data_IF_393291517165
#
_entry.id   IF_393291517165
#
_cell.length_a   1.000
_cell.length_b   1.000
_cell.length_c   1.000
_cell.angle_alpha   90.00
_cell.angle_beta   90.00
_cell.angle_gamma   90.00
#
_symmetry.space_group_name_H-M   'P 1'
#
loop_
_entity.id
_entity.type
_entity.pdbx_description
1 polymer ?
#
# COMPACT_ATOMS: atom_id res chain seq x y z
N UNK A 1 -20.91 -9.76 -16.10
CA UNK A 1 -20.66 -8.30 -15.28
C UNK A 1 -19.84 -8.00 -16.79
N UNK A 2 -20.30 -6.63 -17.45
CA UNK A 2 -19.74 -5.94 -18.62
C UNK A 2 -18.83 -5.47 -18.31
N UNK A 3 -17.61 -5.13 -18.55
CA UNK A 3 -16.32 -4.50 -18.30
C UNK A 3 -16.14 -3.55 -18.96
N UNK A 4 -14.70 -2.83 -19.16
CA UNK A 4 -14.07 -1.37 -20.21
C UNK A 4 -15.62 -0.03 -20.81
N UNK A 5 -16.31 -0.43 -19.16
CA UNK A 5 -17.85 0.76 -19.68
C UNK A 5 -17.25 2.30 -18.82
N UNK A 6 -18.07 2.46 -18.91
CA UNK A 6 -18.13 4.28 -18.01
C UNK A 6 -19.47 4.49 -18.16
N UNK A 7 -20.12 4.13 -16.78
CA UNK A 7 -21.42 4.33 -16.17
C UNK A 7 -21.95 5.57 -16.48
N UNK A 8 -22.91 6.46 -16.94
CA UNK A 8 -23.29 7.79 -16.69
C UNK A 8 -24.81 7.43 -15.49
N UNK A 9 -23.29 7.61 -13.80
CA UNK A 9 -24.25 7.10 -12.72
C UNK A 9 -23.77 7.40 -11.94
N UNK A 10 -24.23 7.97 -10.76
CA UNK A 10 -23.76 8.16 -9.23
C UNK A 10 -23.07 6.76 -8.75
N UNK A 11 -22.04 6.67 -8.21
CA UNK A 11 -21.27 5.50 -7.74
C UNK A 11 -21.60 4.47 -6.39
N UNK A 12 -22.33 5.71 -5.59
CA UNK A 12 -23.40 4.90 -4.94
C UNK A 12 -24.57 4.36 -5.27
N UNK A 13 -24.72 4.52 -6.09
CA UNK A 13 -25.91 3.38 -7.08
C UNK A 13 -25.47 2.54 -7.58
N UNK A 14 -24.08 2.12 -7.60
CA UNK A 14 -23.48 0.52 -8.56
C UNK A 14 -24.18 -0.23 -8.20
N UNK A 15 -24.09 -1.38 -9.06
CA UNK A 15 -24.88 -2.83 -9.22
C UNK A 15 -23.76 -3.89 -8.57
N UNK A 16 -22.38 -3.94 -8.59
CA UNK A 16 -21.39 -4.96 -8.48
C UNK A 16 -21.14 -5.26 -7.32
N UNK A 17 -20.99 -6.92 -7.94
CA UNK A 17 -20.81 -7.74 -6.69
C UNK A 17 -20.00 -7.40 -5.73
N UNK A 18 -20.11 -7.99 -4.58
CA UNK A 18 -19.39 -7.97 -3.09
C UNK A 18 -18.27 -8.32 -3.41
N UNK A 19 -17.27 -8.13 -3.56
CA UNK A 19 -15.24 -8.75 -3.53
C UNK A 19 -15.32 -8.97 -4.79
N UNK A 20 -15.61 -8.33 -5.74
CA UNK A 20 -15.20 -8.12 -7.14
C UNK A 20 -14.23 -7.23 -8.10
N UNK A 21 -13.93 -5.67 -7.11
CA UNK A 21 -12.65 -5.06 -7.53
C UNK A 21 -11.38 -5.59 -7.11
N UNK A 22 -10.55 -5.29 -7.87
CA UNK A 22 -8.78 -6.27 -7.92
C UNK A 22 -7.90 -5.28 -7.35
N UNK A 23 -8.59 -3.62 -7.72
CA UNK A 23 -8.07 -2.20 -7.44
C UNK A 23 -9.50 -1.56 -7.95
N UNK A 24 -8.79 -0.49 -6.26
CA UNK A 24 -9.97 0.80 -6.23
C UNK A 24 -9.16 1.73 -6.57
N UNK A 25 -9.07 2.71 -7.62
CA UNK A 25 -8.60 4.08 -7.89
C UNK A 25 -9.83 4.77 -7.54
N UNK A 26 -9.90 6.03 -6.30
CA UNK A 26 -10.71 6.76 -6.36
C UNK A 26 -10.19 8.15 -6.29
N UNK A 27 -10.73 9.07 -6.84
CA UNK A 27 -10.15 10.95 -6.76
C UNK A 27 -11.62 11.63 -6.35
N UNK A 28 -11.79 11.27 -5.57
CA UNK A 28 -13.14 12.01 -5.39
C UNK A 28 -13.29 13.53 -5.46
N UNK A 29 -14.29 14.32 -5.03
CA UNK A 29 -14.63 15.65 -5.51
C UNK A 29 -13.89 16.16 -4.09
N UNK A 30 -13.06 17.34 -4.14
CA UNK A 30 -12.19 17.93 -3.48
C UNK A 30 -13.06 18.86 -2.58
N UNK A 31 -13.18 19.04 -1.17
CA UNK A 31 -14.04 20.29 -0.95
C UNK A 31 -13.21 21.51 -0.84
N UNK A 32 -14.06 22.42 -1.49
CA UNK A 32 -13.62 24.04 -2.16
C UNK A 32 -11.84 23.88 -2.21
N UNK A 33 -11.96 23.05 -3.77
CA UNK A 33 -10.05 23.09 -3.87
C UNK A 33 -10.37 23.57 -5.47
N UNK A 34 -11.41 22.98 -5.93
CA UNK A 34 -11.13 23.54 -7.32
C UNK A 34 -11.79 22.97 -8.34
N UNK A 35 -12.59 23.66 -9.55
CA UNK A 35 -13.89 23.26 -10.11
C UNK A 35 -15.28 22.87 -9.52
N UNK A 36 -16.44 23.12 -10.31
CA UNK A 36 -17.56 23.54 -9.73
C UNK A 36 -18.10 22.01 -8.68
N UNK A 37 -17.75 21.19 -9.33
CA UNK A 37 -17.81 20.03 -8.74
C UNK A 37 -17.52 19.77 -7.21
N UNK A 38 -16.52 20.61 -6.68
CA UNK A 38 -15.79 20.63 -5.46
C UNK A 38 -16.66 21.49 -4.65
N UNK A 39 -17.58 22.42 -5.31
CA UNK A 39 -18.91 23.26 -4.57
C UNK A 39 -19.92 22.97 -4.08
N UNK A 40 -20.27 21.36 -4.30
CA UNK A 40 -21.10 20.99 -4.53
C UNK A 40 -21.69 20.96 -3.07
N UNK A 41 -21.35 20.35 -2.18
CA UNK A 41 -21.53 20.14 -0.88
C UNK A 41 -21.97 20.95 -0.08
N UNK A 42 -22.45 21.13 1.13
CA UNK A 42 -23.48 22.49 1.72
C UNK A 42 -22.24 22.91 2.72
N UNK A 43 -21.81 21.54 3.28
CA UNK A 43 -20.82 21.93 4.23
C UNK A 43 -19.70 21.01 4.77
N UNK A 44 -18.63 21.75 5.56
CA UNK A 44 -17.70 19.88 5.23
C UNK A 44 -18.08 18.94 5.87
N UNK A 45 -18.91 19.24 7.04
CA UNK A 45 -19.93 17.58 7.55
C UNK A 45 -20.40 17.30 6.46
N UNK A 46 -21.29 17.98 5.61
CA UNK A 46 -22.03 17.09 4.30
C UNK A 46 -20.73 16.58 3.61
N UNK A 47 -20.02 17.08 2.89
CA UNK A 47 -18.53 16.51 2.39
C UNK A 47 -18.24 15.12 3.20
N UNK A 48 -17.69 15.04 4.29
CA UNK A 48 -17.45 13.97 5.58
C UNK A 48 -18.31 12.77 5.08
N UNK A 49 -19.47 13.20 5.38
CA UNK A 49 -20.80 12.16 5.18
C UNK A 49 -20.50 11.62 3.65
N UNK A 50 -20.34 12.35 2.74
CA UNK A 50 -20.16 11.56 1.37
C UNK A 50 -18.95 10.65 1.35
N UNK A 51 -17.44 10.60 1.84
CA UNK A 51 -16.38 10.42 2.07
C UNK A 51 -16.54 9.03 2.67
N UNK A 52 -17.34 8.95 4.01
CA UNK A 52 -17.76 7.52 4.34
C UNK A 52 -18.89 7.09 3.92
N UNK A 53 -19.37 7.46 3.02
CA UNK A 53 -20.48 6.56 2.23
C UNK A 53 -19.66 5.79 1.18
N UNK A 54 -18.76 7.06 0.80
CA UNK A 54 -17.44 6.29 -0.88
C UNK A 54 -16.75 4.90 -0.04
N UNK A 55 -16.14 5.47 1.39
CA UNK A 55 -15.05 4.60 1.88
C UNK A 55 -15.96 3.02 2.12
N UNK A 56 -17.50 3.09 2.54
CA UNK A 56 -18.32 2.09 3.08
C UNK A 56 -18.61 1.01 1.77
N UNK A 57 -19.08 1.75 0.33
CA UNK A 57 -19.32 1.20 -0.81
C UNK A 57 -18.13 0.62 -1.44
N UNK A 58 -16.93 1.34 -1.38
CA UNK A 58 -15.38 0.74 -1.75
C UNK A 58 -15.03 -0.36 -0.62
N UNK A 59 -15.34 -0.50 0.43
CA UNK A 59 -15.30 -1.65 1.29
C UNK A 59 -15.81 -2.63 1.17
N UNK A 60 -16.89 -2.77 0.30
CA UNK A 60 -18.11 -3.60 0.11
C UNK A 60 -17.40 -4.15 -0.97
N UNK A 61 -17.11 -3.65 -2.41
CA UNK A 61 -16.67 -4.17 -3.91
C UNK A 61 -14.98 -4.48 -3.61
N UNK A 62 -14.36 -4.13 -2.78
CA UNK A 62 -13.05 -4.60 -2.90
C UNK A 62 -12.51 -5.74 -2.66
N UNK A 63 -11.77 -6.57 -3.14
CA UNK A 63 -11.75 -7.80 -3.34
C UNK A 63 -10.59 -7.92 -2.10
N UNK A 64 -10.63 -9.92 -1.52
CA UNK A 64 -10.01 -9.83 -0.22
C UNK A 64 -8.74 -9.51 0.17
N UNK A 65 -8.24 -9.75 -1.40
CA UNK A 65 -6.40 -9.02 -1.76
C UNK A 65 -6.17 -7.85 -2.74
N UNK A 66 -7.21 -7.28 -2.78
CA UNK A 66 -7.23 -6.19 -3.57
C UNK A 66 -6.78 -4.98 -2.80
N UNK A 67 -6.31 -3.34 -3.36
CA UNK A 67 -5.64 -2.84 -3.32
C UNK A 67 -7.01 -1.13 -3.47
N UNK A 68 -6.99 -0.34 -2.67
CA UNK A 68 -7.81 0.87 -2.91
C UNK A 68 -6.78 1.77 -2.99
N UNK A 69 -6.42 2.77 -4.15
CA UNK A 69 -5.70 3.86 -4.34
C UNK A 69 -6.60 5.49 -3.73
N UNK A 70 -6.19 6.27 -2.46
CA UNK A 70 -7.66 7.21 -2.56
C UNK A 70 -7.05 8.55 -2.95
N UNK A 71 -7.34 9.47 -3.74
CA UNK A 71 -6.42 10.60 -3.68
C UNK A 71 -7.39 11.55 -3.12
N UNK A 72 -6.32 12.41 -2.93
CA UNK A 72 -7.20 14.00 -1.77
C UNK A 72 -6.07 14.96 -2.01
N UNK A 73 -6.63 16.41 -1.75
CA UNK A 73 -5.50 17.64 -1.18
C UNK A 73 -5.13 17.27 0.09
N UNK A 74 -4.19 17.94 -0.14
CA UNK A 74 -3.22 18.21 1.35
C UNK A 74 -4.16 18.73 2.65
N UNK A 75 -4.71 19.80 2.70
CA UNK A 75 -5.27 20.28 3.47
C UNK A 75 -6.39 19.07 4.26
N UNK A 76 -7.25 18.29 2.90
CA UNK A 76 -8.25 17.03 3.56
C UNK A 76 -8.18 16.15 3.81
N UNK A 77 -7.26 15.76 2.82
CA UNK A 77 -6.48 14.12 2.86
C UNK A 77 -6.78 13.48 4.60
N UNK A 78 -5.68 13.98 5.37
CA UNK A 78 -5.91 13.58 6.78
C UNK A 78 -7.31 13.01 7.33
N UNK A 79 -8.29 14.26 7.06
CA UNK A 79 -9.97 13.80 7.54
C UNK A 79 -10.52 12.67 6.30
N UNK A 80 -10.15 12.43 5.18
CA UNK A 80 -10.43 11.48 4.66
C UNK A 80 -10.24 9.97 5.20
N UNK A 81 -8.15 10.44 5.74
CA UNK A 81 -7.59 8.95 5.97
C UNK A 81 -8.27 8.78 7.33
N UNK A 82 -8.82 9.51 8.41
CA UNK A 82 -9.69 8.50 9.37
C UNK A 82 -10.88 8.17 9.53
N UNK A 83 -11.38 8.21 8.28
CA UNK A 83 -12.67 7.91 7.63
C UNK A 83 -12.27 6.22 7.47
N UNK A 84 -11.20 6.29 6.30
CA UNK A 84 -10.76 5.10 5.77
C UNK A 84 -10.11 4.14 6.68
N UNK A 85 -9.19 4.60 7.65
CA UNK A 85 -8.77 3.75 8.63
C UNK A 85 -10.06 2.88 9.44
N UNK A 86 -11.05 3.25 9.53
CA UNK A 86 -12.33 2.30 10.23
C UNK A 86 -12.25 1.44 9.15
N UNK A 87 -12.18 1.07 7.77
CA UNK A 87 -12.44 0.45 7.09
C UNK A 87 -11.81 -0.57 6.09
N UNK A 88 -10.26 0.25 6.46
CA UNK A 88 -9.06 -0.27 5.19
C UNK A 88 -7.88 -0.28 6.79
N UNK A 89 -6.68 -0.80 6.09
CA UNK A 89 -5.70 -1.08 6.80
C UNK A 89 -4.32 0.18 5.68
N UNK A 90 -4.01 0.74 6.24
CA UNK A 90 -3.20 1.80 5.53
C UNK A 90 -1.55 0.76 4.88
N UNK A 91 -1.38 0.97 3.65
CA UNK A 91 -0.81 0.73 3.36
C UNK A 91 0.96 2.20 3.06
N UNK A 92 0.63 3.25 2.13
CA UNK A 92 0.90 4.36 1.78
C UNK A 92 0.23 5.41 2.35
N UNK A 93 1.02 6.27 3.03
CA UNK A 93 0.47 7.61 2.91
C UNK A 93 1.11 8.47 1.68
N UNK A 94 1.04 8.81 0.34
CA UNK A 94 2.07 8.99 -0.56
C UNK A 94 1.73 10.42 -1.45
N UNK A 95 2.40 10.37 -1.72
CA UNK A 95 2.77 12.44 -1.73
C UNK A 95 3.61 12.67 -3.61
N UNK A 96 2.19 13.16 -4.61
CA UNK A 96 2.59 13.62 -5.99
C UNK A 96 3.77 14.31 -5.83
N UNK A 97 4.72 14.36 -6.26
CA UNK A 97 5.52 15.67 -6.63
C UNK A 97 5.69 16.15 -7.63
N UNK A 98 4.59 17.39 -7.87
CA UNK A 98 4.70 18.08 -9.53
C UNK A 98 5.63 18.84 -9.40
N UNK A 99 6.42 18.14 -10.41
CA UNK A 99 8.07 19.06 -11.25
C UNK A 99 7.95 20.19 -11.48
N UNK A 100 6.80 20.26 -12.39
CA UNK A 100 6.77 21.29 -13.64
C UNK A 100 5.40 22.06 -12.76
N UNK A 101 4.81 21.78 -11.60
CA UNK A 101 4.25 22.62 -11.19
C UNK A 101 4.16 23.96 -11.36
N UNK A 102 3.03 25.15 -12.13
CA UNK A 102 3.10 26.23 -12.03
C UNK A 102 3.27 26.32 -10.85
N UNK A 103 3.90 27.08 -9.73
CA UNK A 103 3.75 28.35 -8.94
C UNK A 103 2.34 29.03 -9.14
N UNK A 104 1.15 29.25 -8.55
CA UNK A 104 0.15 30.29 -8.63
C UNK A 104 0.93 31.29 -8.71
N UNK A 105 0.97 32.47 -9.26
CA UNK A 105 1.13 33.86 -9.44
C UNK A 105 0.91 34.29 -7.89
N UNK A 106 2.11 33.91 -7.34
CA UNK A 106 1.69 34.56 -5.21
C UNK A 106 2.89 35.37 -5.61
N UNK A 107 2.88 36.59 -5.09
CA UNK A 107 4.35 37.13 -4.63
C UNK A 107 4.75 36.55 -3.60
N UNK A 108 5.98 35.74 -3.57
CA UNK A 108 6.68 35.24 -1.96
C UNK A 108 6.55 36.00 -1.46
N UNK A 109 6.90 37.18 -1.58
CA UNK A 109 6.74 38.48 -0.46
C UNK A 109 5.96 38.44 0.75
N UNK A 110 4.76 38.36 -0.21
CA UNK A 110 3.40 38.21 0.64
C UNK A 110 2.74 36.74 0.88
N UNK A 111 3.32 35.94 0.73
CA UNK A 111 2.82 34.66 1.23
C UNK A 111 2.79 34.22 2.36
N UNK A 112 1.95 33.60 3.20
CA UNK A 112 1.74 33.45 4.38
C UNK A 112 2.23 32.07 4.84
N UNK A 113 2.30 31.04 3.58
CA UNK A 113 2.76 29.08 3.41
C UNK A 113 3.47 29.13 2.25
N UNK A 114 3.91 28.09 2.24
CA UNK A 114 4.84 27.49 1.77
C UNK A 114 4.21 27.32 0.14
N UNK A 115 4.69 27.67 -0.80
CA UNK A 115 4.04 27.51 -2.23
C UNK A 115 3.72 25.58 -2.26
N UNK A 116 2.35 24.96 -2.11
CA UNK A 116 2.00 23.63 -2.63
C UNK A 116 2.29 22.82 -3.61
N UNK A 117 3.14 22.52 -4.42
CA UNK A 117 3.32 21.94 -5.48
C UNK A 117 2.83 20.02 -5.21
N UNK A 118 2.08 19.82 -4.49
CA UNK A 118 2.07 18.73 -3.94
C UNK A 118 0.56 17.60 -4.05
N UNK A 119 0.47 17.08 -4.81
CA UNK A 119 -0.99 15.97 -4.11
C UNK A 119 -0.58 15.18 -3.53
N UNK A 120 -1.66 14.84 -2.77
CA UNK A 120 -1.74 13.44 -1.87
C UNK A 120 -2.41 12.14 -2.29
N UNK A 121 -1.99 10.86 -1.96
CA UNK A 121 -2.71 9.65 -2.22
C UNK A 121 -2.69 9.22 -0.96
N UNK A 122 -3.85 7.98 -0.99
CA UNK A 122 -3.67 6.96 0.24
C UNK A 122 -3.73 6.09 -0.71
N UNK A 123 -2.92 4.82 0.12
CA UNK A 123 -2.98 3.15 -0.28
C UNK A 123 -3.21 2.49 0.45
N UNK A 124 -4.47 1.48 0.65
CA UNK A 124 -4.86 0.87 1.24
C UNK A 124 -4.74 -0.67 1.03
N UNK A 125 -5.78 -1.28 2.06
CA UNK A 125 -5.89 -3.00 1.40
C UNK A 125 -7.10 -3.19 2.41
N UNK A 126 -7.56 -4.53 2.65
CA UNK A 126 -8.62 -4.65 3.40
C UNK A 126 -8.36 -4.79 4.42
N UNK A 127 -9.06 -4.89 5.93
CA UNK A 127 -8.60 -5.36 6.81
C UNK A 127 -8.79 -6.70 7.01
N UNK A 128 -7.52 -7.14 7.02
CA UNK A 128 -7.81 -9.03 7.38
C UNK A 128 -8.50 -9.25 8.38
N UNK A 129 -9.52 -10.14 8.30
CA UNK A 129 -9.84 -10.44 9.99
C UNK A 129 -9.09 -11.42 10.83
N UNK A 130 -7.86 -11.35 10.88
CA UNK A 130 -7.02 -11.01 12.20
C UNK A 130 -6.57 -9.75 12.79
N UNK A 131 -7.25 -8.49 11.84
CA UNK A 131 -6.72 -7.30 12.97
C UNK A 131 -5.69 -6.96 13.19
N UNK A 132 -4.88 -7.20 12.42
CA UNK A 132 -3.31 -6.77 13.85
C UNK A 132 -2.58 -5.87 11.98
N UNK A 133 -2.50 -4.79 12.96
CA UNK A 133 -1.29 -3.51 12.48
C UNK A 133 -0.07 -4.41 12.01
N UNK A 134 -0.14 -4.56 10.82
CA UNK A 134 1.23 -4.92 10.60
C UNK A 134 1.92 -3.66 9.93
N UNK A 135 3.14 -3.83 11.05
CA UNK A 135 4.36 -2.61 10.59
C UNK A 135 4.83 -2.65 9.17
N UNK A 136 4.85 -1.19 8.29
CA UNK A 136 4.59 -1.73 7.29
C UNK A 136 6.67 -1.24 6.31
N UNK A 137 7.54 -0.84 7.50
CA UNK A 137 8.70 -0.65 7.64
C UNK A 137 10.16 -1.24 7.42
N UNK A 138 9.51 -3.09 7.65
CA UNK A 138 10.46 -3.88 7.71
C UNK A 138 10.05 -5.06 6.70
N UNK A 139 9.91 -6.09 5.75
CA UNK A 139 9.68 -6.60 4.99
C UNK A 139 9.54 -7.89 5.65
N UNK A 140 10.30 -8.01 7.30
CA UNK A 140 9.43 -9.21 8.23
C UNK A 140 9.08 -8.15 9.74
N UNK A 141 8.88 -7.16 9.78
CA UNK A 141 7.76 -6.52 10.88
C UNK A 141 6.15 -6.68 10.79
N UNK A 142 5.70 -7.29 9.65
CA UNK A 142 3.97 -8.09 9.93
C UNK A 142 4.41 -9.24 9.69
N UNK A 143 5.32 -10.19 9.54
CA UNK A 143 5.50 -11.73 9.35
C UNK A 143 5.91 -12.39 10.41
N UNK A 144 5.88 -12.02 11.49
CA UNK A 144 6.46 -12.99 12.70
C UNK A 144 5.73 -14.26 12.29
N UNK A 145 6.27 -15.51 11.94
CA UNK A 145 5.29 -16.28 11.78
C UNK A 145 5.04 -16.98 13.21
N UNK A 146 3.87 -17.10 13.92
CA UNK A 146 3.54 -17.52 15.26
C UNK A 146 3.90 -19.04 15.24
N UNK A 147 4.22 -19.70 14.28
CA UNK A 147 4.80 -21.38 14.50
C UNK A 147 6.29 -20.84 15.00
N UNK A 148 7.30 -19.82 15.20
CA UNK A 148 8.74 -19.04 15.29
C UNK A 148 7.94 -19.19 17.00
N UNK A 149 6.87 -18.65 17.71
CA UNK A 149 6.70 -18.22 18.89
C UNK A 149 7.53 -19.27 20.40
N UNK A 150 7.31 -20.22 19.84
CA UNK A 150 8.29 -21.51 21.02
C UNK A 150 9.84 -21.30 21.02
N UNK A 151 9.62 -21.24 19.96
CA UNK A 151 11.72 -21.28 19.49
C UNK A 151 12.06 -19.77 20.19
N UNK A 152 11.22 -18.43 19.87
CA UNK A 152 11.47 -17.46 20.29
C UNK A 152 11.63 -16.93 21.82
N UNK A 153 10.53 -17.65 22.82
CA UNK A 153 9.97 -17.97 24.02
C UNK A 153 11.57 -18.42 24.51
N UNK A 154 11.45 -19.50 24.12
CA UNK A 154 13.01 -20.28 24.39
C UNK A 154 14.51 -19.59 24.55
N UNK A 155 14.78 -18.85 23.34
CA UNK A 155 15.70 -18.20 23.40
C UNK A 155 15.72 -16.83 24.45
N UNK A 156 14.32 -16.45 24.86
CA UNK A 156 14.46 -15.19 25.96
C UNK A 156 14.72 -15.72 27.08
N UNK A 157 14.08 -16.98 27.39
CA UNK A 157 14.56 -17.87 28.61
C UNK A 157 15.98 -17.96 28.63
N UNK A 158 16.74 -18.52 27.58
CA UNK A 158 18.18 -18.70 27.46
C UNK A 158 18.65 -17.91 27.86
N UNK A 159 18.75 -16.44 26.98
CA UNK A 159 19.05 -15.18 27.37
C UNK A 159 19.19 -14.74 28.39
N UNK A 160 18.10 -14.57 29.03
CA UNK A 160 17.76 -14.47 30.48
C UNK A 160 18.47 -14.84 31.40
N UNK A 161 18.73 -16.09 31.64
CA UNK A 161 19.89 -17.00 32.32
C UNK A 161 21.13 -16.50 31.91
N UNK A 162 21.52 -16.07 31.04
CA UNK A 162 22.79 -15.11 31.01
C UNK A 162 23.17 -13.81 31.39
N UNK A 163 21.62 -13.36 32.28
CA UNK A 163 21.89 -11.75 32.67
C UNK A 163 21.27 -11.22 31.52
N UNK A 164 20.48 -11.63 30.62
CA UNK A 164 19.18 -10.89 29.41
C UNK A 164 20.13 -10.64 28.32
N UNK A 165 19.63 -9.79 27.28
CA UNK A 165 19.96 -9.65 25.89
C UNK A 165 21.30 -8.18 26.06
N UNK A 166 20.86 -7.05 26.96
CA UNK A 166 22.21 -6.03 27.21
C UNK A 166 23.47 -6.54 27.43
N UNK A 167 23.37 -7.14 28.33
CA UNK A 167 24.43 -8.23 28.97
C UNK A 167 25.51 -8.98 27.86
N UNK A 168 24.45 -10.03 26.91
CA UNK A 168 25.00 -10.74 26.13
C UNK A 168 25.97 -9.75 24.93
N UNK A 169 25.03 -8.59 24.39
CA UNK A 169 25.56 -7.20 23.46
C UNK A 169 27.00 -7.02 24.07
N UNK A 170 26.61 -7.27 25.62
CA UNK A 170 27.75 -5.99 26.33
C UNK A 170 29.29 -6.90 25.85
N UNK A 171 29.00 -8.27 26.33
CA UNK A 171 30.17 -9.56 26.35
C UNK A 171 31.13 -9.88 24.70
N UNK A 172 29.88 -9.34 23.75
CA UNK A 172 30.21 -10.21 22.45
C UNK A 172 30.31 -9.29 21.52
N UNK A 173 29.67 -7.75 21.79
CA UNK A 173 29.99 -6.75 20.90
C UNK A 173 29.06 -6.97 19.66
N UNK A 174 28.12 -7.45 19.81
CA UNK A 174 26.92 -8.22 18.55
C UNK A 174 25.61 -7.97 19.20
N UNK A 175 25.01 -6.78 18.00
CA UNK A 175 23.95 -6.09 18.21
C UNK A 175 22.72 -7.24 17.89
N UNK A 176 23.00 -8.33 16.89
CA UNK A 176 21.79 -8.99 16.51
C UNK A 176 21.17 -9.96 17.76
N UNK A 177 22.15 -9.90 18.69
CA UNK A 177 21.19 -10.55 19.34
C UNK A 177 19.73 -10.13 20.18
N UNK A 178 20.02 -8.85 19.83
CA UNK A 178 18.46 -8.37 20.28
C UNK A 178 17.32 -9.00 19.31
N UNK A 179 17.42 -8.99 18.15
CA UNK A 179 16.67 -9.75 16.96
C UNK A 179 16.10 -11.24 17.44
N UNK A 180 17.09 -11.63 18.26
CA UNK A 180 16.79 -13.30 18.48
C UNK A 180 15.28 -13.17 18.99
N UNK A 181 15.66 -12.30 19.53
CA UNK A 181 14.21 -12.37 20.94
C UNK A 181 12.61 -11.04 20.78
N UNK A 182 13.28 -10.36 19.56
CA UNK A 182 12.28 -9.77 18.89
C UNK A 182 11.38 -10.55 17.93
N UNK A 183 9.55 -9.31 18.22
CA UNK A 183 8.86 -10.16 17.39
C UNK A 183 9.61 -9.48 15.48
N UNK A 184 9.51 -8.27 15.67
CA UNK A 184 9.58 -7.51 14.18
C UNK A 184 10.73 -7.51 13.87
N UNK A 185 11.83 -8.25 14.28
CA UNK A 185 13.10 -8.30 13.38
C UNK A 185 13.89 -10.04 13.60
N UNK A 186 12.92 -10.93 13.64
CA UNK A 186 12.78 -12.38 14.58
C UNK A 186 13.84 -13.01 13.59
N UNK A 187 14.99 -13.71 14.18
CA UNK A 187 16.01 -14.76 13.70
C UNK A 187 16.40 -14.95 14.45
N UNK A 188 16.38 -16.93 14.06
CA UNK A 188 17.06 -17.87 14.49
C UNK A 188 18.89 -17.59 14.98
N UNK A 189 19.27 -17.54 15.84
CA UNK A 189 21.02 -17.62 16.18
C UNK A 189 21.71 -18.32 15.28
N UNK A 190 22.36 -17.79 14.47
CA UNK A 190 23.51 -18.68 13.48
C UNK A 190 24.65 -19.48 14.46
N UNK A 191 25.12 -20.53 13.73
CA UNK A 191 26.41 -21.20 14.58
C UNK A 191 27.23 -20.05 15.10
N UNK A 192 27.65 -19.19 14.42
CA UNK A 192 28.78 -18.76 14.83
C UNK A 192 28.03 -17.93 16.21
N UNK A 193 27.09 -17.41 16.54
CA UNK A 193 26.25 -16.42 17.27
C UNK A 193 26.44 -17.41 18.33
N UNK A 194 26.15 -19.15 18.27
CA UNK A 194 25.90 -20.20 19.16
C UNK A 194 27.37 -20.39 20.20
N UNK A 195 28.26 -20.26 19.18
CA UNK A 195 29.94 -20.20 19.64
C UNK A 195 30.30 -19.05 20.50
N UNK A 196 30.01 -17.97 20.17
CA UNK A 196 29.80 -16.68 20.92
C UNK A 196 29.21 -17.01 22.61
N UNK A 197 28.03 -17.76 22.25
CA UNK A 197 27.44 -17.59 23.82
C UNK A 197 28.18 -19.39 24.54
N UNK A 198 28.63 -19.89 24.34
CA UNK A 198 29.37 -21.24 24.89
C UNK A 198 30.19 -20.78 26.39
N UNK A 199 30.58 -19.87 25.96
CA UNK A 199 31.67 -19.46 27.06
C UNK A 199 31.26 -18.73 27.68
N UNK A 200 29.72 -18.18 27.86
CA UNK A 200 28.51 -17.27 28.81
C UNK A 200 28.29 -18.42 29.78
N UNK A 201 28.31 -19.94 28.76
CA UNK A 201 27.45 -20.44 29.58
C UNK A 201 27.91 -21.40 30.83
N UNK A 202 29.43 -21.23 30.11
CA UNK A 202 30.95 -22.45 30.97
C UNK A 202 30.89 -21.39 31.83
N UNK A 203 31.05 -20.27 31.95
CA UNK A 203 31.15 -18.83 33.28
C UNK A 203 30.50 -19.52 34.22
N UNK A 204 29.19 -20.42 34.23
CA UNK A 204 27.66 -20.54 34.91
C UNK A 204 27.59 -21.97 35.21
N UNK A 205 29.33 -22.48 35.01
CA UNK A 205 29.03 -23.95 35.16
C UNK A 205 28.32 -24.87 34.40
N UNK A 206 27.20 -24.17 33.24
CA UNK A 206 26.94 -24.72 32.22
C UNK A 206 27.39 -26.23 31.14
N UNK A 207 27.10 -27.60 30.71
CA UNK A 207 27.99 -28.13 30.05
C UNK A 207 27.79 -28.04 28.52
N UNK A 208 28.95 -27.45 28.08
CA UNK A 208 28.64 -26.87 26.77
C UNK A 208 28.37 -28.05 25.66
N UNK A 209 28.63 -29.01 25.91
CA UNK A 209 28.13 -30.07 24.68
C UNK A 209 26.91 -30.32 24.69
N UNK A 210 26.55 -30.15 26.14
CA UNK A 210 25.07 -29.95 26.40
C UNK A 210 24.43 -29.23 25.28
N UNK A 211 24.61 -28.16 25.55
CA UNK A 211 24.27 -26.74 25.37
C UNK A 211 24.09 -26.70 23.83
N UNK A 212 25.58 -26.97 23.42
CA UNK A 212 25.62 -27.26 21.79
C UNK A 212 24.60 -27.94 21.12
N UNK A 213 24.29 -29.21 21.96
CA UNK A 213 23.08 -29.98 21.46
C UNK A 213 21.72 -29.45 21.28
N UNK A 214 21.40 -28.82 22.14
CA UNK A 214 20.23 -27.81 22.59
C UNK A 214 19.93 -27.20 21.33
N UNK A 215 20.74 -26.08 21.35
CA UNK A 215 20.75 -25.32 20.34
C UNK A 215 20.76 -25.88 18.66
N UNK A 216 21.25 -26.94 18.57
CA UNK A 216 21.50 -27.80 17.23
C UNK A 216 19.86 -28.29 16.99
N UNK A 217 19.14 -28.77 18.01
CA UNK A 217 18.04 -29.29 17.83
C UNK A 217 17.09 -28.13 17.58
N UNK A 218 17.24 -27.23 18.59
CA UNK A 218 16.63 -26.20 18.28
C UNK A 218 16.20 -25.61 17.11
N UNK A 219 17.80 -25.81 16.07
CA UNK A 219 17.89 -25.25 14.28
C UNK A 219 17.03 -25.90 13.62
N UNK A 220 17.41 -27.56 14.12
CA UNK A 220 16.67 -28.28 13.42
C UNK A 220 15.20 -28.12 13.48
N UNK A 221 14.32 -27.77 14.50
CA UNK A 221 13.06 -27.41 14.50
C UNK A 221 12.80 -26.39 13.77
N UNK A 222 13.55 -25.04 13.81
CA UNK A 222 13.42 -23.56 13.18
C UNK A 222 13.71 -24.22 11.73
N UNK A 223 14.41 -24.59 11.11
CA UNK A 223 14.17 -24.84 9.54
C UNK A 223 13.50 -25.83 9.32
N UNK A 224 12.76 -26.82 9.67
CA UNK A 224 11.32 -27.12 9.64
C UNK A 224 10.34 -26.20 9.57
N UNK A 225 10.48 -25.72 10.84
CA UNK A 225 9.24 -24.41 10.02
C UNK A 225 9.60 -23.09 9.40
N UNK A 226 10.82 -23.13 9.39
CA UNK A 226 10.78 -22.21 7.86
C UNK A 226 10.46 -22.40 6.83
N UNK A 227 10.47 -23.92 6.33
CA UNK A 227 9.99 -24.69 5.60
C UNK A 227 8.67 -24.19 4.59
N UNK A 228 7.83 -23.89 6.04
CA UNK A 228 6.22 -24.21 6.10
C UNK A 228 5.99 -22.42 6.01
N UNK A 229 6.71 -21.72 6.68
CA UNK A 229 6.66 -20.71 6.54
C UNK A 229 6.85 -19.67 5.18
N UNK A 230 7.89 -20.28 4.59
CA UNK A 230 8.39 -19.87 3.03
C UNK A 230 7.70 -20.39 2.36
N UNK A 231 6.53 -20.97 2.61
CA UNK A 231 5.21 -21.46 1.63
C UNK A 231 4.30 -21.15 1.78
N UNK A 232 3.82 -20.49 3.26
CA UNK A 232 2.62 -19.67 3.75
C UNK A 232 3.11 -18.32 2.50
N UNK A 233 4.10 -18.12 3.06
CA UNK A 233 4.85 -16.75 2.18
C UNK A 233 4.82 -16.33 0.77
N UNK A 234 5.28 -17.77 0.44
CA UNK A 234 4.73 -17.83 -1.68
C UNK A 234 3.47 -17.54 -1.74
N UNK A 235 2.81 -18.35 -0.97
CA UNK A 235 1.45 -18.33 -1.29
C UNK A 235 0.30 -17.04 -0.89
N UNK A 236 1.16 -16.14 -0.16
CA UNK A 236 0.07 -15.03 0.45
C UNK A 236 1.03 -13.26 -1.05
N UNK A 237 2.11 -13.97 -1.30
CA UNK A 237 2.87 -13.00 -2.21
C UNK A 237 1.98 -13.57 -3.63
N UNK A 238 1.73 -14.38 -3.91
CA UNK A 238 1.07 -14.92 -5.06
C UNK A 238 -0.23 -14.31 -5.14
N UNK A 239 -1.04 -14.42 -4.33
CA UNK A 239 -2.37 -13.15 -3.71
C UNK A 239 -2.34 -12.10 -3.97
N UNK A 240 -1.07 -11.80 -3.36
CA UNK A 240 -1.22 -10.05 -2.67
C UNK A 240 -1.21 -9.21 -3.98
N UNK A 241 -2.00 -8.26 -4.11
CA UNK A 241 -1.68 -7.12 -5.37
C UNK A 241 -0.88 -6.29 -5.25
N UNK A 242 -0.66 -5.89 -4.25
CA UNK A 242 0.59 -4.61 -4.80
C UNK A 242 1.70 -5.09 -4.68
N UNK A 243 2.41 -5.14 -5.25
CA UNK A 243 3.81 -6.08 -6.09
C UNK A 243 5.01 -4.93 -5.71
N UNK A 244 4.94 -4.21 -4.90
CA UNK A 244 5.94 -2.94 -4.79
C UNK A 244 7.68 -3.40 -5.16
N UNK A 245 8.18 -2.43 -6.07
CA UNK A 245 9.32 -3.31 -6.50
C UNK A 245 9.94 -4.15 -7.74
N UNK A 246 8.94 -4.77 -8.05
CA UNK A 246 8.85 -5.64 -9.37
C UNK A 246 8.70 -4.98 -10.31
N UNK A 247 8.18 -3.92 -10.73
CA UNK A 247 8.26 -3.31 -11.97
C UNK A 247 8.74 -2.33 -12.01
N UNK A 248 8.33 -1.45 -10.73
CA UNK A 248 8.61 -0.26 -10.18
C UNK A 248 9.32 0.44 -8.89
N UNK A 249 10.19 0.90 -9.24
CA UNK A 249 10.93 1.68 -7.84
C UNK A 249 10.03 2.79 -7.40
N UNK A 250 8.32 2.32 -6.90
CA UNK A 250 8.14 3.49 -6.49
C UNK A 250 8.19 3.64 -4.72
N UNK A 251 8.48 4.98 -4.40
CA UNK A 251 8.85 5.35 -2.70
C UNK A 251 7.11 6.20 -2.67
N UNK A 252 7.19 6.59 -1.58
CA UNK A 252 6.22 7.26 -0.77
C UNK A 252 6.02 8.64 -1.39
N UNK A 253 7.44 9.39 -1.64
CA UNK A 253 7.28 10.55 -2.73
C UNK A 253 7.70 10.33 -4.30
N UNK A 254 6.61 10.67 -4.98
CA UNK A 254 6.95 10.35 -6.65
C UNK A 254 6.88 11.84 -7.14
N UNK A 255 8.08 11.47 -7.92
CA UNK A 255 8.33 12.50 -8.80
C UNK A 255 7.73 12.93 -10.52
N UNK A 256 6.47 13.51 -10.47
CA UNK A 256 6.20 13.65 -11.93
C UNK A 256 5.78 14.88 -12.14
N UNK A 257 5.73 15.00 -13.97
CA UNK A 257 5.10 16.31 -14.25
C UNK A 257 3.94 16.23 -14.46
N UNK A 258 3.47 17.55 -14.52
CA UNK A 258 1.51 17.30 -14.62
C UNK A 258 1.95 17.55 -16.32
N UNK A 259 0.71 16.56 -17.14
CA UNK A 259 0.48 16.59 -18.35
C UNK A 259 0.39 17.90 -18.64
N UNK A 260 1.05 17.86 -20.19
CA UNK A 260 1.07 19.56 -20.27
C UNK A 260 -0.12 19.82 -20.91
N UNK A 261 -0.14 21.37 -20.98
CA UNK A 261 -1.96 21.12 -21.59
C UNK A 261 -1.36 21.53 -23.09
N UNK A 262 -0.45 20.49 -23.64
CA UNK A 262 -0.19 20.51 -25.10
C UNK A 262 -1.37 19.11 -25.82
N UNK A 263 -1.53 18.65 -24.59
CA UNK A 263 -2.62 17.70 -24.78
C UNK A 263 -3.96 18.29 -24.75
N UNK A 264 -4.94 19.34 -25.80
CA UNK A 264 -5.83 19.68 -25.28
C UNK A 264 -6.87 18.93 -25.78
N UNK A 265 -6.93 17.89 -26.21
CA UNK A 265 -7.61 16.57 -26.61
C UNK A 265 -9.04 16.12 -25.95
N UNK A 266 -8.30 16.60 -24.29
CA UNK A 266 -9.14 16.56 -23.33
C UNK A 266 -9.03 17.67 -22.00
N UNK A 267 -9.91 18.49 -22.37
CA UNK A 267 -9.75 19.64 -21.45
C UNK A 267 -10.32 19.23 -19.89
N UNK A 268 -10.07 18.90 -19.11
CA UNK A 268 -10.55 18.47 -17.91
C UNK A 268 -9.54 19.56 -16.48
N UNK A 269 -9.94 20.07 -15.63
CA UNK A 269 -8.61 20.64 -15.14
C UNK A 269 -7.71 20.19 -14.05
N UNK A 270 -8.49 18.36 -13.37
CA UNK A 270 -7.17 17.97 -12.65
C UNK A 270 -6.69 16.69 -12.97
N UNK A 271 -6.30 16.67 -14.43
CA UNK A 271 -5.78 15.10 -14.80
C UNK A 271 -4.77 14.70 -14.22
N UNK A 272 -4.70 13.11 -13.68
CA UNK A 272 -3.61 12.81 -13.45
C UNK A 272 -2.51 12.34 -14.75
N UNK A 273 -1.04 12.53 -14.43
CA UNK A 273 -0.23 12.16 -15.61
C UNK A 273 -0.26 10.87 -15.38
N UNK A 274 -0.48 10.36 -17.11
CA UNK A 274 -0.90 8.57 -17.53
C UNK A 274 0.74 7.89 -17.54
N UNK A 275 1.16 8.18 -17.36
CA UNK A 275 2.00 7.50 -16.73
C UNK A 275 2.61 7.22 -15.43
N UNK A 276 2.22 8.48 -14.27
CA UNK A 276 2.01 8.09 -13.20
C UNK A 276 1.18 7.01 -12.55
N UNK A 277 -0.25 7.14 -13.88
CA UNK A 277 -1.56 6.24 -13.10
C UNK A 277 -1.20 4.67 -13.49
N UNK A 278 -0.39 4.44 -15.05
CA UNK A 278 -0.09 3.32 -15.45
C UNK A 278 0.41 2.73 -14.14
N UNK A 279 1.88 3.44 -13.63
CA UNK A 279 2.61 2.62 -12.67
C UNK A 279 2.11 2.53 -11.56
N UNK A 280 1.16 2.71 -11.53
CA UNK A 280 0.29 2.96 -9.78
C UNK A 280 -0.90 1.88 -10.02
N UNK A 281 -1.25 1.45 -11.62
CA UNK A 281 -2.10 0.30 -12.10
C UNK A 281 -1.17 -0.58 -12.34
N UNK A 282 -0.15 -0.89 -12.49
CA UNK A 282 0.77 -1.71 -12.96
C UNK A 282 1.27 -2.76 -11.12
N UNK A 283 1.57 -1.73 -10.50
CA UNK A 283 1.95 -2.12 -9.03
C UNK A 283 1.10 -2.49 -8.05
N UNK A 284 -0.59 -2.04 -8.33
CA UNK A 284 -0.72 -2.22 -7.50
C UNK A 284 -2.40 -3.29 -8.13
N UNK A 285 -1.72 -3.98 -9.46
CA UNK A 285 -3.08 -4.62 -10.17
C UNK A 285 -2.13 -5.46 -10.83
N UNK A 286 -2.51 -6.84 -11.37
CA UNK A 286 -2.13 -7.90 -12.31
C UNK A 286 -3.00 -7.60 -13.45
N UNK A 287 -2.32 -8.15 -14.79
CA UNK A 287 -3.27 -8.16 -16.01
C UNK A 287 -4.55 -9.01 -15.94
N UNK A 288 -5.72 -8.90 -16.66
CA UNK A 288 -6.69 -9.26 -16.01
C UNK A 288 -7.60 -8.70 -15.10
N UNK A 289 -7.25 -8.08 -14.04
CA UNK A 289 -7.61 -7.71 -12.76
C UNK A 289 -8.97 -6.83 -13.58
N UNK A 290 -10.31 -6.17 -12.28
CA UNK A 290 -11.03 -5.72 -12.33
C UNK A 290 -10.44 -4.16 -11.78
N UNK A 291 -10.20 -3.06 -12.53
CA UNK A 291 -10.10 -1.64 -11.89
C UNK A 291 -11.21 -1.18 -11.69
N UNK A 292 -12.27 -0.70 -10.76
CA UNK A 292 -13.08 0.19 -10.73
C UNK A 292 -12.36 1.10 -10.36
N UNK A 293 -13.27 2.96 -11.21
CA UNK A 293 -12.94 3.95 -10.58
C UNK A 293 -14.32 4.91 -10.55
N UNK A 294 -14.41 5.18 -9.65
CA UNK A 294 -15.56 5.84 -8.65
C UNK A 294 -15.74 7.00 -9.04
N UNK A 295 -14.90 7.90 -10.01
CA UNK A 295 -14.78 9.18 -10.39
C UNK A 295 -14.11 8.99 -11.67
N UNK A 296 -15.20 8.93 -12.19
CA UNK A 296 -13.74 8.88 -13.78
C UNK A 296 -13.43 10.10 -14.45
N UNK A 297 -14.25 11.25 -14.45
CA UNK A 297 -13.65 12.59 -14.78
C UNK A 297 -12.58 12.83 -16.15
N UNK A 298 -11.55 12.90 -16.31
CA UNK A 298 -10.98 12.56 -17.66
C UNK A 298 -10.97 11.05 -18.14
N UNK A 299 -11.22 10.39 -17.74
CA UNK A 299 -10.63 8.87 -17.95
C UNK A 299 -9.21 8.34 -18.02
N UNK A 300 -8.60 8.94 -17.29
CA UNK A 300 -7.08 8.67 -17.49
C UNK A 300 -6.69 7.34 -17.02
N UNK A 301 -7.42 6.94 -15.62
CA UNK A 301 -7.24 5.62 -15.12
C UNK A 301 -8.21 4.83 -16.10
N UNK A 302 -9.38 4.79 -16.28
CA UNK A 302 -9.94 4.14 -17.44
C UNK A 302 -9.14 3.19 -18.89
N UNK A 303 -8.23 4.54 -19.28
CA UNK A 303 -7.61 4.32 -20.70
C UNK A 303 -6.57 3.47 -20.46
N UNK A 304 -5.69 3.93 -18.90
CA UNK A 304 -4.02 3.18 -18.55
C UNK A 304 -4.67 1.67 -18.23
N UNK A 305 -5.54 1.33 -17.56
CA UNK A 305 -5.97 0.04 -17.08
C UNK A 305 -6.21 -0.88 -18.33
N UNK A 306 -6.81 -0.36 -19.35
CA UNK A 306 -7.33 -0.67 -20.46
C UNK A 306 -5.88 -1.05 -21.53
N UNK A 307 -4.82 -0.03 -21.61
CA UNK A 307 -3.37 -0.28 -22.06
C UNK A 307 -2.84 -1.17 -21.14
N UNK A 308 -2.63 -1.64 -20.32
CA UNK A 308 -1.58 -2.35 -19.43
C UNK A 308 -2.36 -3.70 -19.02
N UNK A 309 -3.82 -3.99 -20.12
CA UNK A 309 -4.00 -5.36 -19.98
C UNK A 309 -5.01 -6.02 -18.77
N UNK A 310 -5.86 -4.32 -18.26
CA UNK A 310 -6.80 -4.61 -17.26
C UNK A 310 -8.17 -4.26 -17.52
N UNK A 311 -8.63 -5.17 -17.23
CA UNK A 311 -10.32 -4.48 -17.62
C UNK A 311 -10.91 -3.54 -16.15
N UNK A 312 -11.96 -2.26 -16.69
CA UNK A 312 -12.09 -1.96 -16.29
C UNK A 312 -13.58 -1.60 -16.22
N UNK A 313 -14.09 -1.02 -14.94
CA UNK A 313 -15.38 -0.20 -14.57
C UNK A 313 -15.80 1.28 -13.86
N UNK A 314 -16.19 2.19 -14.14
CA UNK A 314 -15.93 3.52 -13.79
C UNK A 314 -17.14 4.23 -14.09
N UNK A 315 -17.41 5.18 -13.32
CA UNK A 315 -18.84 5.96 -12.69
C UNK A 315 -18.49 7.17 -12.65
N UNK A 316 -19.60 8.48 -13.58
CA UNK A 316 -19.17 9.92 -13.41
C UNK A 316 -21.20 10.15 -13.50
N UNK A 317 -20.96 11.14 -12.78
CA UNK A 317 -22.71 11.66 -12.80
C UNK A 317 -22.53 13.14 -13.59
N UNK A 318 -21.73 13.45 -14.36
CA UNK A 318 -21.07 14.47 -15.18
C UNK A 318 -21.18 13.50 -16.60
N UNK A 319 -22.25 13.85 -17.51
CA UNK A 319 -22.24 13.15 -19.25
C UNK A 319 -21.43 13.51 -19.98
N UNK A 320 -20.31 14.90 -19.53
CA UNK A 320 -19.52 15.07 -20.46
C UNK A 320 -18.53 14.44 -19.76
N UNK A 321 -18.18 14.33 -18.48
CA UNK A 321 -16.83 13.42 -17.95
C UNK A 321 -16.82 11.88 -18.58
N UNK A 322 -18.23 11.56 -18.67
CA UNK A 322 -18.49 9.97 -18.88
C UNK A 322 -18.00 10.08 -20.56
N UNK A 323 -18.31 10.68 -21.13
CA UNK A 323 -18.03 10.70 -22.41
C UNK A 323 -16.46 10.70 -23.19
N UNK A 324 -15.98 11.88 -22.20
CA UNK A 324 -14.68 11.82 -22.91
C UNK A 324 -13.67 10.87 -21.96
N UNK A 325 -14.21 10.31 -20.60
CA UNK A 325 -13.78 9.01 -20.42
C UNK A 325 -13.49 7.76 -21.56
N UNK A 326 -15.22 7.66 -22.08
CA UNK A 326 -15.36 6.60 -22.77
C UNK A 326 -14.67 7.09 -24.19
N UNK A 327 -14.54 7.71 -24.56
CA UNK A 327 -13.72 8.12 -25.81
C UNK A 327 -12.34 7.95 -25.60
N UNK A 328 -11.91 8.66 -24.62
CA UNK A 328 -10.17 8.23 -24.16
C UNK A 328 -10.33 7.16 -23.98
N UNK A 329 -10.80 5.82 -23.54
CA UNK A 329 -10.57 4.50 -23.42
C UNK A 329 -10.68 3.57 -24.39
N UNK A 330 -11.75 4.20 -25.41
CA UNK A 330 -11.84 3.76 -26.44
C UNK A 330 -10.71 3.54 -27.61
N UNK A 331 -9.69 4.94 -27.57
CA UNK A 331 -8.66 5.26 -28.27
C UNK A 331 -7.36 4.26 -28.27
N UNK A 332 -7.59 3.44 -27.01
CA UNK A 332 -6.24 3.31 -26.89
C UNK A 332 -6.34 1.56 -26.82
N UNK A 333 -5.48 0.87 -27.52
CA UNK A 333 -5.44 -0.57 -27.44
C UNK A 333 -4.40 -1.01 -26.56
N UNK A 334 -4.48 -2.44 -25.92
CA UNK A 334 -3.74 -3.13 -25.33
C UNK A 334 -2.24 -2.90 -25.39
N UNK A 335 -1.41 -2.46 -24.88
CA UNK A 335 0.11 -2.79 -25.07
C UNK A 335 0.59 -4.30 -24.53
N UNK A 336 1.25 -5.38 -24.90
CA UNK A 336 1.44 -6.13 -23.86
C UNK A 336 2.59 -5.45 -23.88
N UNK A 337 3.12 -6.23 -22.43
CA UNK A 337 4.79 -5.98 -21.90
C UNK A 337 5.24 -6.60 -23.00
N UNK A 338 6.58 -6.84 -23.72
CA UNK A 338 7.63 -6.90 -23.87
C UNK A 338 8.27 -7.95 -22.80
N UNK A 339 8.35 -9.31 -23.01
CA UNK A 339 8.94 -10.25 -21.79
C UNK A 339 10.27 -9.46 -22.28
N UNK A 340 10.96 -9.11 -21.04
CA UNK A 340 12.37 -8.73 -20.68
C UNK A 340 12.91 -10.15 -20.17
#
# INVERSE_FOLDING_TARGET
METNVVYHLDFLRNKLPDHCANLIIADPPYFEVKGDFDFTFDDFQHYLQHVEAWAKECARILAENGTLIWWGDYRRIAYAQIILDKYFNLLTNGVWLKINGRTRKCSFREARCLVNNTERFLVYETKSKHGENRSFYSPNAGNFFEGYEPLRQWLRAEYKSLGGVGQIIKRTKNNFYSHHTSRSQWSFPNPKNVEELLPLYAAKGVDIEKKRAEYESARKEYEKQRVEYEKQRAEYRAKRRPHFGELYKLRSVIPFDQESHLTRAYDFPTKKPPTLTRQLIETMSREGDLVVVPFAGSGTECAEAKRVGRNFIAYDIDARAVKMATDRAAAVQHEPKLAI
#
